data_IF_759813281933
#
_entry.id   IF_759813281933
#
_cell.length_a   1.000
_cell.length_b   1.000
_cell.length_c   1.000
_cell.angle_alpha   90.00
_cell.angle_beta   90.00
_cell.angle_gamma   90.00
#
_symmetry.space_group_name_H-M   'P 1'
#
loop_
_entity.id
_entity.type
_entity.pdbx_description
1 polymer ?
#
# COMPACT_ATOMS: atom_id res chain seq x y z
N UNK A 1 5.97 -9.48 5.33
CA UNK A 1 5.58 -8.87 6.60
C UNK A 1 5.65 -7.38 6.49
N UNK A 2 4.10 -6.67 7.02
CA UNK A 2 4.11 -5.69 7.27
C UNK A 2 4.98 -4.53 8.16
N UNK A 3 5.85 -3.85 7.26
CA UNK A 3 6.95 -2.82 8.38
C UNK A 3 6.37 -1.82 8.63
N UNK A 4 7.43 -0.58 9.22
CA UNK A 4 6.40 0.63 9.69
C UNK A 4 6.89 1.14 8.32
N UNK A 5 7.36 1.19 7.29
CA UNK A 5 7.71 2.12 6.40
C UNK A 5 6.25 1.79 4.81
N UNK A 6 5.37 0.49 5.66
CA UNK A 6 4.13 -0.23 5.09
C UNK A 6 3.51 0.56 5.58
N UNK A 7 3.73 0.95 7.01
CA UNK A 7 1.98 1.38 7.89
C UNK A 7 2.08 2.95 7.11
N UNK A 8 3.06 3.45 7.11
CA UNK A 8 3.29 4.91 6.84
C UNK A 8 3.28 5.52 5.20
N UNK A 9 3.30 4.25 4.43
CA UNK A 9 2.68 4.51 3.46
C UNK A 9 1.22 4.63 2.83
N UNK A 10 0.91 3.51 3.59
CA UNK A 10 -0.68 3.61 4.36
C UNK A 10 -1.55 4.24 4.67
N UNK A 11 -0.90 4.92 5.62
CA UNK A 11 -1.43 6.28 6.32
C UNK A 11 -1.29 7.33 5.55
N UNK A 12 -0.62 7.69 4.37
CA UNK A 12 -0.56 8.82 3.65
C UNK A 12 -1.45 8.47 2.69
N UNK A 13 -1.96 7.18 1.82
CA UNK A 13 -2.49 7.22 1.33
C UNK A 13 -4.23 7.41 1.79
N UNK A 14 -4.44 7.26 3.00
CA UNK A 14 -5.86 7.62 3.27
C UNK A 14 -5.70 8.54 3.91
N UNK A 15 -4.84 9.68 3.99
CA UNK A 15 -4.99 10.73 3.69
C UNK A 15 -4.85 12.03 2.64
N UNK A 16 -4.60 10.77 1.23
CA UNK A 16 -5.36 11.61 0.01
C UNK A 16 -3.40 12.04 -0.53
N UNK A 17 -2.16 12.08 0.53
CA UNK A 17 -1.13 12.26 -0.17
C UNK A 17 -1.06 11.81 -1.29
N UNK A 18 -1.20 10.64 -1.66
CA UNK A 18 -0.75 9.74 -2.71
C UNK A 18 -1.94 9.83 -4.08
N UNK A 19 -1.36 10.22 -4.83
CA UNK A 19 -2.76 9.62 -5.91
C UNK A 19 -2.75 7.76 -6.11
N UNK A 20 -3.54 7.32 -7.07
CA UNK A 20 -3.70 5.79 -6.98
C UNK A 20 -2.31 5.25 -8.20
N UNK A 21 -1.91 6.21 -8.90
CA UNK A 21 -0.75 5.43 -9.90
C UNK A 21 0.73 5.62 -8.80
N UNK A 22 0.55 6.87 -7.92
CA UNK A 22 1.86 7.31 -6.87
C UNK A 22 1.36 6.01 -5.69
N UNK A 23 0.18 6.25 -4.94
CA UNK A 23 0.44 4.52 -4.72
C UNK A 23 0.71 3.03 -5.37
N UNK A 24 0.12 2.96 -6.09
CA UNK A 24 0.30 1.76 -6.60
C UNK A 24 1.74 1.65 -7.31
N UNK A 25 2.54 2.51 -7.76
CA UNK A 25 4.06 2.03 -7.59
C UNK A 25 5.22 2.33 -6.49
N UNK A 26 4.23 2.57 -5.05
CA UNK A 26 5.35 2.11 -3.83
C UNK A 26 4.47 0.81 -3.56
N UNK A 27 3.34 0.47 -3.83
CA UNK A 27 2.68 -1.38 -3.68
C UNK A 27 3.99 -2.33 -3.94
N UNK A 28 3.88 -1.80 -5.26
CA UNK A 28 5.00 -2.64 -6.14
C UNK A 28 6.32 -3.00 -5.72
N UNK A 29 6.82 -2.05 -5.37
CA UNK A 29 8.19 -1.77 -3.94
C UNK A 29 8.46 -2.79 -2.83
N UNK A 30 7.03 -2.58 -2.38
CA UNK A 30 7.09 -3.48 -1.12
C UNK A 30 6.30 -4.85 -1.61
N UNK A 31 6.56 -5.37 -2.74
CA UNK A 31 6.06 -6.52 -3.35
C UNK A 31 7.15 -7.77 -2.90
N UNK A 32 8.36 -6.92 -2.96
CA UNK A 32 9.62 -8.17 -2.70
C UNK A 32 9.75 -8.71 -1.45
N UNK A 33 8.75 -7.71 -0.42
CA UNK A 33 9.09 -8.64 1.00
C UNK A 33 8.13 -8.96 1.25
N UNK A 34 6.66 -8.43 0.87
CA UNK A 34 5.29 -9.10 1.27
C UNK A 34 4.80 -10.54 0.87
N UNK A 35 4.08 -10.95 1.69
CA UNK A 35 3.27 -12.10 1.51
C UNK A 35 2.59 -12.07 0.65
N UNK A 36 1.70 -13.02 -0.21
CA UNK A 36 0.64 -12.47 -1.05
C UNK A 36 -0.76 -12.14 -0.56
N UNK A 37 -0.72 -13.13 0.88
CA UNK A 37 -1.86 -12.67 1.50
C UNK A 37 -1.97 -10.80 2.15
N UNK A 38 -0.39 -10.72 2.45
CA UNK A 38 -0.62 -9.27 2.35
C UNK A 38 -1.08 -8.11 1.67
N UNK A 39 -0.13 -8.48 0.71
CA UNK A 39 -0.38 -7.80 -0.71
C UNK A 39 -1.58 -7.74 -1.17
N UNK A 40 -2.77 -8.81 -1.74
CA UNK A 40 -3.88 -9.38 -1.26
C UNK A 40 -4.84 -8.00 -0.19
N UNK A 41 -4.34 -8.09 0.90
CA UNK A 41 -5.55 -7.29 1.81
C UNK A 41 -4.44 -5.58 1.62
N UNK A 42 -3.82 -5.26 1.20
CA UNK A 42 -3.23 -3.85 1.09
C UNK A 42 -3.90 -3.49 -0.42
N UNK A 43 -4.14 -4.33 -1.41
CA UNK A 43 -4.78 -3.76 -2.30
C UNK A 43 -6.16 -3.61 -2.27
N UNK A 44 -6.76 -4.54 -1.57
CA UNK A 44 -8.35 -4.14 -1.33
C UNK A 44 -8.31 -2.94 -1.07
N UNK A 45 -7.93 -2.60 0.92
CA UNK A 45 -7.71 -1.59 1.43
C UNK A 45 -7.43 -0.28 0.19
N UNK A 46 -6.29 -0.53 -0.92
CA UNK A 46 -6.22 0.72 -1.47
C UNK A 46 -7.36 1.06 -2.65
N UNK A 47 -7.88 0.02 -3.12
CA UNK A 47 -8.74 0.62 -4.28
C UNK A 47 -10.31 0.85 -3.43
N UNK A 48 -10.47 0.32 -1.61
CA UNK A 48 -11.46 0.86 -1.13
C UNK A 48 -11.34 2.60 -0.99
N UNK A 49 -10.26 2.75 -1.10
CA UNK A 49 -9.87 4.16 -1.06
C UNK A 49 -9.80 5.43 -1.70
N UNK A 50 -9.67 4.38 -3.28
CA UNK A 50 -9.53 5.10 -4.00
C UNK A 50 -10.79 4.59 -4.97
#
# INVERSE_FOLDING_TARGET
MITKEVREWMQKVERGQYSYDDAMYEFIRFSSFLTREEMKMLKSRLESLC
#
